data_IF_030720123166
#
_entry.id   IF_030720123166
#
_cell.length_a   1.000
_cell.length_b   1.000
_cell.length_c   1.000
_cell.angle_alpha   90.00
_cell.angle_beta   90.00
_cell.angle_gamma   90.00
#
_symmetry.space_group_name_H-M   'P 1'
#
loop_
_entity.id
_entity.type
_entity.pdbx_description
1 polymer ?
#
# COMPACT_ATOMS: atom_id res chain seq x y z
N UNK A 1 -20.06 -4.35 -8.23
CA UNK A 1 -19.09 -4.49 -7.76
C UNK A 1 -19.22 -5.15 -6.68
N UNK A 2 -18.24 -6.31 -6.80
CA UNK A 2 -18.28 -7.76 -5.76
C UNK A 2 -16.89 -7.71 -5.16
N UNK A 3 -16.76 -8.46 -3.80
CA UNK A 3 -15.52 -8.11 -3.05
C UNK A 3 -14.18 -8.76 -3.88
N UNK A 4 -14.32 -9.64 -5.04
CA UNK A 4 -13.23 -10.22 -5.26
C UNK A 4 -13.16 -8.94 -6.77
N UNK A 5 -13.96 -7.83 -7.43
CA UNK A 5 -13.53 -7.04 -7.84
C UNK A 5 -13.28 -5.99 -7.02
N UNK A 6 -13.22 -5.86 -5.90
CA UNK A 6 -13.06 -4.74 -5.00
C UNK A 6 -10.94 -5.22 -4.86
N UNK A 7 -11.14 -6.10 -4.88
CA UNK A 7 -9.81 -6.86 -4.57
C UNK A 7 -8.85 -6.68 -5.80
N UNK A 8 -9.26 -6.72 -6.74
CA UNK A 8 -8.40 -6.45 -7.90
C UNK A 8 -7.91 -4.94 -7.69
N UNK A 9 -9.25 -3.55 -7.30
CA UNK A 9 -9.44 -2.58 -7.57
C UNK A 9 -7.87 -1.93 -6.46
N UNK A 10 -7.85 -2.81 -5.51
CA UNK A 10 -7.55 -2.58 -3.91
C UNK A 10 -6.09 -2.93 -4.55
N UNK A 11 -5.77 -4.19 -5.16
CA UNK A 11 -4.85 -4.69 -5.55
C UNK A 11 -3.92 -3.38 -6.42
N UNK A 12 -4.41 -3.09 -7.73
CA UNK A 12 -3.90 -1.99 -8.58
C UNK A 12 -3.21 -0.75 -7.86
N UNK A 13 -4.79 -0.40 -6.78
CA UNK A 13 -4.04 0.87 -6.11
C UNK A 13 -2.90 0.47 -4.88
N UNK A 14 -2.75 -0.48 -4.71
CA UNK A 14 -1.33 -1.01 -3.98
C UNK A 14 -0.24 -1.02 -5.04
N UNK A 15 -0.15 -1.24 -5.96
CA UNK A 15 0.55 -1.32 -6.82
C UNK A 15 1.31 0.41 -7.32
N UNK A 16 -0.06 0.88 -8.05
CA UNK A 16 0.66 2.45 -7.85
C UNK A 16 0.79 3.37 -6.65
N UNK A 17 0.86 2.82 -5.16
CA UNK A 17 1.25 3.24 -4.31
C UNK A 17 2.60 3.05 -4.16
N UNK A 18 2.83 1.58 -4.28
CA UNK A 18 3.99 1.02 -4.44
C UNK A 18 5.01 2.17 -5.91
N UNK A 19 4.71 2.09 -6.84
CA UNK A 19 5.13 2.47 -7.61
C UNK A 19 5.49 3.84 -7.43
N UNK A 20 4.75 4.82 -6.33
CA UNK A 20 4.95 6.33 -6.02
C UNK A 20 6.26 6.95 -4.93
N UNK A 21 6.13 5.28 -4.17
CA UNK A 21 7.24 5.59 -2.86
C UNK A 21 8.25 5.09 -3.88
N UNK A 22 8.44 4.43 -4.61
CA UNK A 22 9.58 4.01 -5.59
C UNK A 22 10.19 5.10 -5.60
N UNK A 23 9.25 6.22 -6.90
CA UNK A 23 9.25 7.77 -7.49
C UNK A 23 10.08 8.39 -6.55
N UNK A 24 9.60 8.64 -5.33
CA UNK A 24 10.00 9.01 -4.45
C UNK A 24 11.44 8.79 -3.69
N UNK A 25 11.87 8.06 -3.15
CA UNK A 25 12.85 7.60 -3.09
C UNK A 25 14.02 7.55 -4.19
N UNK A 26 14.18 7.44 -5.46
CA UNK A 26 14.49 7.77 -6.03
C UNK A 26 14.90 9.31 -6.57
N UNK A 27 13.66 10.00 -6.58
CA UNK A 27 13.62 11.38 -6.53
C UNK A 27 14.70 12.24 -5.12
N UNK A 28 14.17 11.53 -3.99
CA UNK A 28 15.20 11.93 -2.75
C UNK A 28 16.68 11.52 -2.92
N UNK A 29 17.19 10.82 -3.58
CA UNK A 29 18.47 9.97 -4.10
C UNK A 29 19.75 11.37 -4.99
N UNK A 30 18.67 12.03 -5.73
CA UNK A 30 18.78 13.05 -6.67
C UNK A 30 18.76 14.23 -6.01
N UNK A 31 18.06 14.63 -5.35
CA UNK A 31 17.66 15.74 -4.61
C UNK A 31 19.58 16.09 -4.02
N UNK A 32 19.81 17.45 -4.03
CA UNK A 32 20.99 17.95 -2.88
C UNK A 32 20.55 18.56 -1.85
N UNK A 33 19.46 19.37 -1.82
CA UNK A 33 19.36 19.79 -0.74
C UNK A 33 18.20 19.27 0.06
N UNK A 34 18.62 19.03 1.14
CA UNK A 34 18.43 18.09 2.63
C UNK A 34 17.27 18.58 2.73
N UNK A 35 16.53 19.76 2.68
CA UNK A 35 15.22 19.94 3.38
C UNK A 35 13.94 19.62 2.70
N UNK A 36 14.53 19.68 0.96
CA UNK A 36 13.82 18.51 0.54
C UNK A 36 13.84 17.08 0.36
N UNK A 37 14.67 17.05 0.45
CA UNK A 37 15.16 15.27 0.70
C UNK A 37 14.42 15.18 1.80
N UNK A 38 14.24 15.55 3.23
CA UNK A 38 13.18 15.45 4.27
C UNK A 38 11.68 15.50 3.91
N UNK A 39 11.38 16.44 3.19
CA UNK A 39 9.47 16.45 3.12
C UNK A 39 9.62 14.90 1.91
N UNK A 40 10.28 14.90 1.19
CA UNK A 40 10.33 13.06 0.23
C UNK A 40 9.99 12.34 1.02
N UNK A 41 11.42 11.89 2.27
CA UNK A 41 11.41 11.00 3.50
C UNK A 41 10.08 10.95 3.80
N UNK A 42 9.73 12.10 4.68
CA UNK A 42 8.34 12.10 5.41
C UNK A 42 6.97 11.95 4.76
N UNK A 43 7.17 12.13 3.66
CA UNK A 43 5.86 11.61 2.35
C UNK A 43 5.89 10.02 2.04
N UNK A 44 7.25 9.26 2.08
CA UNK A 44 7.13 8.22 2.03
C UNK A 44 6.91 7.19 3.36
N UNK A 45 7.17 8.09 4.35
CA UNK A 45 6.64 7.39 5.62
C UNK A 45 5.39 7.75 5.80
N UNK A 46 4.47 8.50 5.06
CA UNK A 46 3.27 8.88 5.59
C UNK A 46 2.53 7.46 4.47
N UNK A 47 2.78 7.42 2.98
CA UNK A 47 2.20 6.77 2.13
C UNK A 47 2.77 5.15 2.42
N UNK A 48 3.59 4.39 3.23
CA UNK A 48 3.92 3.39 3.55
C UNK A 48 2.65 2.65 4.38
N UNK A 49 2.15 3.18 5.38
CA UNK A 49 1.07 2.58 6.19
C UNK A 49 -0.31 2.61 4.94
N UNK A 50 -0.54 3.46 4.61
CA UNK A 50 -1.58 3.09 3.02
C UNK A 50 -1.22 2.44 2.17
N UNK A 51 -0.15 2.02 1.89
CA UNK A 51 0.48 0.23 1.26
C UNK A 51 0.00 -0.53 1.91
N UNK A 52 0.55 -0.63 3.27
CA UNK A 52 0.29 -1.93 3.91
C UNK A 52 -1.30 -1.83 3.56
N UNK A 53 -1.95 -1.19 4.70
CA UNK A 53 -3.59 -1.48 4.88
C UNK A 53 -4.23 -1.53 3.42
N UNK A 54 -4.12 -1.08 2.27
CA UNK A 54 -4.25 -1.56 1.06
C UNK A 54 -4.34 -2.82 0.53
N UNK A 55 -2.87 -3.22 0.74
CA UNK A 55 -2.78 -4.49 0.64
C UNK A 55 -3.37 -5.83 1.16
N UNK A 56 -3.55 -5.09 2.46
CA UNK A 56 -4.23 -6.18 3.73
C UNK A 56 -5.94 -6.21 3.07
N UNK A 57 -6.06 -5.05 2.82
CA UNK A 57 -8.01 -4.76 2.14
C UNK A 57 -7.65 -5.49 0.91
N UNK A 58 -6.76 -5.63 0.10
CA UNK A 58 -6.51 -6.91 -1.37
C UNK A 58 -7.14 -8.22 -0.96
N UNK A 59 -5.85 -8.49 0.16
CA UNK A 59 -5.92 -9.50 0.74
C UNK A 59 -7.20 -10.48 1.27
N UNK A 60 -7.83 -9.59 2.05
CA UNK A 60 -9.42 -10.04 2.96
C UNK A 60 -10.23 -9.87 1.58
N UNK A 61 -10.49 -9.27 1.07
CA UNK A 61 -11.38 -8.88 0.17
C UNK A 61 -11.75 -10.04 -1.01
N UNK A 62 -10.00 -11.00 -1.46
CA UNK A 62 -10.00 -12.08 -2.27
C UNK A 62 -10.62 -13.55 -1.63
N UNK A 63 -9.93 -13.21 -0.08
CA UNK A 63 -9.96 -14.38 0.55
C UNK A 63 -11.94 -14.02 1.20
N UNK A 64 -12.21 -13.22 1.10
CA UNK A 64 -13.19 -13.03 2.15
C UNK A 64 -14.69 -14.34 2.09
N UNK A 65 -14.42 -15.17 1.34
CA UNK A 65 -15.40 -16.21 1.49
C UNK A 65 -14.49 -17.82 1.81
N UNK A 66 -12.87 -17.78 1.76
CA UNK A 66 -12.22 -18.74 1.99
C UNK A 66 -12.28 -18.88 3.63
N UNK A 67 -13.04 -20.05 4.17
CA UNK A 67 -13.05 -20.09 5.69
C UNK A 67 -11.73 -20.80 6.12
N UNK A 68 -11.02 -20.76 5.30
CA UNK A 68 -9.58 -22.02 6.05
C UNK A 68 -8.79 -20.59 6.19
N UNK A 69 -9.04 -18.97 5.30
CA UNK A 69 -7.98 -18.01 5.48
C UNK A 69 -8.02 -17.29 7.01
N UNK A 70 -7.17 -17.85 7.95
CA UNK A 70 -6.22 -17.62 8.75
C UNK A 70 -5.32 -16.31 9.41
N UNK A 71 -5.36 -15.75 7.79
CA UNK A 71 -4.00 -14.52 7.77
C UNK A 71 -4.38 -13.25 8.24
N UNK A 72 -5.10 -12.80 9.00
CA UNK A 72 -4.92 -11.20 10.15
C UNK A 72 -5.53 -11.21 10.97
N UNK A 73 -4.13 -11.01 11.93
CA UNK A 73 -5.03 -10.61 13.46
C UNK A 73 -5.65 -9.11 13.48
N UNK A 74 -5.50 -8.58 12.56
CA UNK A 74 -6.06 -7.18 12.99
C UNK A 74 -7.40 -7.07 12.39
N UNK A 75 -8.22 -8.02 11.48
CA UNK A 75 -8.45 -7.90 10.95
C UNK A 75 -9.75 -9.24 10.86
N UNK A 76 -10.14 -9.60 12.31
CA UNK A 76 -10.82 -10.86 12.49
C UNK A 76 -12.22 -10.50 11.53
N UNK A 77 -12.25 -11.57 10.42
CA UNK A 77 -13.80 -12.12 9.62
C UNK A 77 -14.37 -12.58 10.45
#
# INVERSE_FOLDING_TARGET
MTLLEMSALYAESAAALRRRIGELRQAARELKDEEDRRLLRRRITELTPLLQETRELAALTAHYYDRSYHRHERYTL
#
